data_IF_159253058400
#
_entry.id   IF_159253058400
#
_cell.length_a   1.000
_cell.length_b   1.000
_cell.length_c   1.000
_cell.angle_alpha   90.00
_cell.angle_beta   90.00
_cell.angle_gamma   90.00
#
_symmetry.space_group_name_H-M   'P 1'
#
loop_
_entity.id
_entity.type
_entity.pdbx_description
1 polymer ?
#
# COMPACT_ATOMS: atom_id res chain seq x y z
N UNK A 1 -10.16 -13.60 18.49
CA UNK A 1 -9.31 -13.69 17.46
C UNK A 1 -8.97 -12.51 18.19
N UNK A 2 -7.62 -11.67 17.82
CA UNK A 2 -7.06 -10.61 17.79
C UNK A 2 -7.74 -9.33 17.01
N UNK A 3 -7.86 -8.32 17.44
CA UNK A 3 -8.80 -7.72 16.65
C UNK A 3 -7.58 -6.90 15.33
N UNK A 4 -8.41 -7.03 14.09
CA UNK A 4 -6.82 -6.84 12.49
C UNK A 4 -6.16 -5.41 13.56
N UNK A 5 -4.92 -4.99 12.86
CA UNK A 5 -4.22 -4.18 13.02
C UNK A 5 -3.83 -3.25 11.34
N UNK A 6 -3.42 -2.03 11.63
CA UNK A 6 -3.35 -1.61 10.14
C UNK A 6 -1.90 -0.90 10.35
N UNK A 7 -1.08 -1.72 9.30
CA UNK A 7 0.46 -1.17 8.90
C UNK A 7 0.19 -0.37 7.45
N UNK A 8 1.30 0.91 7.75
CA UNK A 8 1.34 2.09 7.09
C UNK A 8 2.53 2.53 6.82
N UNK A 9 2.77 2.25 5.64
CA UNK A 9 4.19 2.15 5.09
C UNK A 9 4.56 3.77 4.52
N UNK A 10 5.66 4.46 5.45
CA UNK A 10 5.73 5.58 5.23
C UNK A 10 7.11 5.76 4.77
N UNK A 11 7.95 5.02 5.07
CA UNK A 11 9.57 5.24 4.61
C UNK A 11 9.91 4.97 3.12
N UNK A 12 8.89 4.89 2.24
CA UNK A 12 9.21 5.69 0.91
C UNK A 12 9.90 6.73 0.78
N UNK A 13 10.96 7.08 0.00
CA UNK A 13 10.93 8.16 -0.29
C UNK A 13 9.85 8.89 -1.54
N UNK A 14 9.45 10.11 -1.56
CA UNK A 14 8.46 10.38 -2.87
C UNK A 14 9.97 11.12 -3.91
N UNK A 15 10.47 10.63 -4.35
CA UNK A 15 11.70 10.72 -5.77
C UNK A 15 11.11 11.80 -6.58
N UNK A 16 10.14 11.60 -6.60
CA UNK A 16 9.02 12.15 -7.91
C UNK A 16 9.10 13.67 -7.26
N UNK A 17 8.24 13.78 -6.06
CA UNK A 17 7.52 14.93 -5.59
C UNK A 17 8.51 15.91 -5.38
N UNK A 18 9.71 15.80 -4.45
CA UNK A 18 10.83 16.90 -4.78
C UNK A 18 10.74 17.23 -3.20
N UNK A 19 9.98 16.63 -2.27
CA UNK A 19 9.58 16.66 -0.85
C UNK A 19 9.08 15.38 0.21
N UNK A 20 9.12 15.93 1.19
CA UNK A 20 8.15 14.83 2.22
C UNK A 20 6.49 14.99 1.85
N UNK A 21 6.28 14.62 0.69
CA UNK A 21 5.29 14.20 0.27
C UNK A 21 3.86 13.62 1.31
N UNK A 22 4.21 12.93 2.12
CA UNK A 22 3.44 12.65 3.39
C UNK A 22 2.70 13.05 4.60
N UNK A 23 3.93 14.45 4.29
CA UNK A 23 3.18 15.85 5.15
C UNK A 23 2.60 17.04 4.50
N UNK A 24 2.61 17.19 3.22
CA UNK A 24 2.08 18.01 2.33
C UNK A 24 0.51 18.20 2.85
N UNK A 25 -0.17 19.05 2.75
CA UNK A 25 -1.49 19.02 3.67
C UNK A 25 -2.29 19.29 2.20
N UNK A 26 -3.75 18.28 2.58
CA UNK A 26 -4.71 18.12 1.30
C UNK A 26 -6.48 18.68 2.11
N UNK A 27 -6.19 18.39 3.10
CA UNK A 27 -7.17 18.58 4.10
C UNK A 27 -7.65 20.56 4.48
N UNK A 28 -8.51 20.92 4.96
CA UNK A 28 -8.77 22.21 5.38
C UNK A 28 -8.06 22.52 6.92
N UNK A 29 -7.58 22.03 7.76
CA UNK A 29 -7.25 22.10 9.18
C UNK A 29 -6.22 21.50 9.08
N UNK A 30 -4.87 21.38 7.43
CA UNK A 30 -3.92 20.92 7.55
C UNK A 30 -3.31 19.40 7.41
N UNK A 31 -5.20 18.81 7.80
CA UNK A 31 -4.89 16.70 7.32
C UNK A 31 -3.95 16.70 6.23
N UNK A 32 -3.35 15.65 6.18
CA UNK A 32 -2.61 15.05 5.09
C UNK A 32 -3.45 13.57 4.51
N UNK A 33 -2.88 13.21 3.25
CA UNK A 33 -3.66 12.32 2.64
C UNK A 33 -4.09 10.99 3.56
N UNK A 34 -2.80 10.66 4.29
CA UNK A 34 -2.61 9.78 5.49
C UNK A 34 -4.24 9.61 6.69
N UNK A 35 -4.06 10.76 7.22
CA UNK A 35 -5.61 11.38 7.78
C UNK A 35 -6.62 10.69 7.43
N UNK A 36 -6.75 10.82 6.20
CA UNK A 36 -8.50 10.37 5.92
C UNK A 36 -8.16 8.80 5.75
N UNK A 37 -7.50 8.04 5.26
CA UNK A 37 -7.27 6.84 5.76
C UNK A 37 -7.26 6.27 6.68
N UNK A 38 -6.83 6.68 7.54
CA UNK A 38 -6.75 6.72 9.11
C UNK A 38 -7.98 6.72 9.60
N UNK A 39 -8.97 7.85 9.41
CA UNK A 39 -9.97 7.98 9.59
C UNK A 39 -10.71 7.09 9.48
N UNK A 40 -11.34 6.69 8.77
CA UNK A 40 -12.04 5.68 7.33
C UNK A 40 -11.28 4.35 8.22
N UNK A 41 -10.16 4.12 8.54
CA UNK A 41 -9.48 2.87 8.95
C UNK A 41 -10.49 2.70 10.14
N UNK A 42 -10.29 3.82 11.36
CA UNK A 42 -11.19 4.18 12.65
C UNK A 42 -12.31 3.30 12.11
N UNK A 43 -13.05 4.16 11.65
CA UNK A 43 -14.14 4.02 11.34
C UNK A 43 -15.19 2.81 10.97
N UNK A 44 -13.93 2.00 10.16
CA UNK A 44 -13.91 0.46 9.97
C UNK A 44 -13.99 -0.69 10.93
N UNK A 45 -13.18 -0.15 12.16
CA UNK A 45 -13.29 -0.98 13.63
C UNK A 45 -11.54 -0.82 13.68
N UNK A 46 -10.31 -0.49 12.97
CA UNK A 46 -9.05 -0.67 13.20
C UNK A 46 -9.07 0.64 14.15
N UNK A 47 -8.02 -0.13 15.48
CA UNK A 47 -7.79 0.49 16.63
C UNK A 47 -6.72 0.72 16.91
N UNK A 48 -5.61 -0.02 16.37
CA UNK A 48 -4.21 -0.10 16.27
C UNK A 48 -3.97 0.24 15.38
N UNK A 49 -2.52 1.21 14.40
CA UNK A 49 -2.10 1.89 13.31
C UNK A 49 -0.30 1.55 13.73
N UNK A 50 0.29 0.73 13.18
CA UNK A 50 1.59 0.91 12.76
C UNK A 50 2.49 1.61 11.91
N UNK A 51 2.92 2.63 12.37
CA UNK A 51 3.64 3.37 11.23
C UNK A 51 5.33 2.65 10.64
N UNK A 52 5.35 2.60 9.68
CA UNK A 52 6.53 2.23 9.43
C UNK A 52 7.70 3.06 9.01
N UNK A 53 8.22 3.89 9.00
CA UNK A 53 8.93 5.27 8.51
C UNK A 53 10.97 4.63 9.00
N UNK A 54 11.11 5.76 8.75
CA UNK A 54 12.44 5.39 8.64
C UNK A 54 12.96 6.40 10.30
N UNK A 55 14.16 6.18 10.94
CA UNK A 55 14.92 7.37 11.79
C UNK A 55 15.02 8.65 11.82
N UNK A 56 15.39 9.38 10.67
CA UNK A 56 15.22 10.33 9.82
C UNK A 56 14.41 10.68 9.88
N UNK A 57 13.04 10.77 9.98
CA UNK A 57 11.71 11.23 9.83
C UNK A 57 11.32 11.27 11.36
N UNK A 58 11.56 10.28 11.58
CA UNK A 58 10.21 9.97 13.15
C UNK A 58 10.04 11.18 13.99
N UNK A 59 11.22 12.76 14.07
CA UNK A 59 10.52 13.76 15.06
C UNK A 59 9.41 14.39 14.30
N UNK A 60 9.72 14.36 12.84
CA UNK A 60 8.84 15.37 11.41
C UNK A 60 7.85 14.15 11.56
N UNK A 61 7.64 13.57 11.47
CA UNK A 61 6.38 12.34 11.34
C UNK A 61 5.30 12.13 12.20
N UNK A 62 5.94 12.33 13.73
CA UNK A 62 5.31 12.40 14.97
C UNK A 62 4.68 13.93 15.40
N UNK A 63 5.34 14.86 14.91
CA UNK A 63 4.80 16.35 14.93
C UNK A 63 3.53 16.37 13.79
N UNK A 64 4.49 15.41 12.81
CA UNK A 64 3.01 15.87 11.89
C UNK A 64 1.81 14.98 11.51
N UNK A 65 1.70 14.00 12.15
CA UNK A 65 0.79 12.86 12.24
C UNK A 65 0.64 12.36 13.30
N UNK A 66 1.74 11.53 13.83
CA UNK A 66 1.37 10.70 14.92
C UNK A 66 0.79 11.42 16.43
N UNK A 67 0.89 12.40 16.81
CA UNK A 67 0.52 13.22 17.91
C UNK A 67 -0.93 13.32 17.58
N UNK A 68 -1.59 13.80 16.63
CA UNK A 68 -2.80 14.14 15.87
C UNK A 68 -3.62 12.89 16.24
N UNK A 69 -2.88 11.41 15.90
CA UNK A 69 -3.55 9.89 15.34
C UNK A 69 -3.46 9.33 16.88
N UNK A 70 -2.85 9.64 17.75
CA UNK A 70 -2.59 9.31 18.95
C UNK A 70 -3.94 9.18 20.22
N UNK A 71 -4.46 10.28 19.91
CA UNK A 71 -5.61 10.52 20.59
C UNK A 71 -6.88 10.07 20.39
N UNK A 72 -6.80 9.20 19.19
CA UNK A 72 -7.92 8.54 18.87
C UNK A 72 -7.43 6.99 18.29
N UNK A 73 -5.99 6.63 18.21
CA UNK A 73 -5.98 5.21 17.93
C UNK A 73 -4.71 4.73 18.68
N UNK A 74 -4.43 3.78 19.12
CA UNK A 74 -3.08 2.74 19.54
C UNK A 74 -1.82 3.18 18.36
N UNK A 75 -0.95 3.82 19.00
CA UNK A 75 0.19 4.34 17.85
C UNK A 75 1.68 3.66 18.43
N UNK A 76 1.75 2.53 17.28
CA UNK A 76 2.78 2.38 16.77
C UNK A 76 3.88 2.76 15.86
N UNK A 77 5.53 2.94 16.09
CA UNK A 77 6.50 3.01 15.25
C UNK A 77 7.40 1.95 15.03
N UNK A 78 7.71 1.46 13.96
CA UNK A 78 8.69 0.06 13.38
C UNK A 78 9.19 0.63 12.64
N UNK A 79 10.68 0.59 12.52
CA UNK A 79 12.01 1.19 11.40
C UNK A 79 12.05 0.47 10.31
N UNK A 80 12.06 1.07 9.11
CA UNK A 80 12.86 0.51 8.00
C UNK A 80 13.88 0.86 7.45
N UNK A 81 15.44 -0.20 8.16
CA UNK A 81 16.10 0.56 7.76
C UNK A 81 17.13 -0.40 6.87
N UNK A 82 17.99 0.46 6.11
CA UNK A 82 19.08 -0.16 5.49
C UNK A 82 19.99 -1.06 5.72
N UNK A 83 19.93 -1.78 7.13
CA UNK A 83 21.13 -2.57 7.49
C UNK A 83 20.13 -3.77 8.51
N UNK A 84 18.85 -3.46 8.33
CA UNK A 84 18.45 -4.61 9.05
C UNK A 84 17.95 -5.73 8.12
N UNK A 85 19.24 -6.52 7.47
CA UNK A 85 19.64 -7.88 6.80
C UNK A 85 19.84 -8.57 7.81
N UNK A 86 19.35 -9.96 7.23
CA UNK A 86 19.67 -11.44 7.74
C UNK A 86 21.19 -11.50 7.89
N UNK A 87 21.93 -12.57 9.10
CA UNK A 87 22.80 -12.77 9.60
C UNK A 87 23.61 -12.88 8.02
N UNK A 88 25.07 -12.13 7.67
CA UNK A 88 26.15 -12.91 6.30
C UNK A 88 25.89 -11.99 5.66
N UNK A 89 24.67 -10.84 5.14
CA UNK A 89 24.33 -9.67 4.28
C UNK A 89 25.12 -8.60 4.88
N UNK A 90 25.25 -7.83 3.83
CA UNK A 90 25.93 -6.11 4.12
C UNK A 90 25.10 -5.76 2.81
N UNK A 91 25.19 -3.84 3.24
CA UNK A 91 24.62 -3.11 2.09
C UNK A 91 25.14 -2.64 1.07
N UNK A 92 24.88 -2.87 -0.07
CA UNK A 92 26.12 -2.77 -0.82
C UNK A 92 26.23 -0.91 -1.16
N UNK A 93 27.68 -1.23 -1.41
CA UNK A 93 28.02 0.43 -1.48
C UNK A 93 27.53 0.86 -3.09
N UNK A 94 26.59 2.80 -2.15
CA UNK A 94 26.25 3.51 -2.78
C UNK A 94 24.36 2.85 -3.09
N UNK A 95 23.95 1.86 -2.13
CA UNK A 95 22.20 1.61 -2.36
C UNK A 95 22.09 2.59 -0.93
N UNK A 96 21.01 3.15 -1.61
CA UNK A 96 20.13 4.43 -0.57
C UNK A 96 18.89 3.90 -0.93
N UNK A 97 18.05 3.07 -1.78
CA UNK A 97 16.66 2.70 -1.79
C UNK A 97 17.05 1.52 -0.87
N UNK A 98 15.48 2.23 -0.28
CA UNK A 98 15.01 0.75 0.94
C UNK A 98 14.70 -0.93 -0.04
N UNK A 99 14.52 -1.57 0.80
CA UNK A 99 14.56 -3.12 0.00
C UNK A 99 12.99 -3.48 -0.10
N UNK A 100 12.18 -2.60 -0.41
CA UNK A 100 10.74 -3.08 -0.38
C UNK A 100 9.35 -2.87 0.13
N UNK A 101 8.32 -2.98 -0.40
CA UNK A 101 6.83 -3.05 0.77
C UNK A 101 7.15 -3.91 1.28
N UNK A 102 7.76 -5.64 1.48
CA UNK A 102 7.62 -6.90 1.86
C UNK A 102 8.65 -6.30 2.99
N UNK A 103 9.84 -5.66 2.93
CA UNK A 103 10.63 -5.39 3.95
C UNK A 103 10.24 -4.46 5.15
N UNK A 104 9.52 -3.92 4.59
CA UNK A 104 8.55 -2.38 5.35
C UNK A 104 7.72 -3.30 6.55
N UNK A 105 6.50 -4.21 6.09
CA UNK A 105 5.95 -4.98 6.22
C UNK A 105 6.78 -5.97 7.45
N UNK A 106 7.98 -6.35 7.13
CA UNK A 106 9.13 -7.33 8.74
C UNK A 106 9.65 -6.38 9.12
N UNK A 107 9.79 -5.49 8.94
CA UNK A 107 10.36 -4.12 9.89
C UNK A 107 8.86 -4.01 11.52
N UNK A 108 8.04 -4.21 10.95
CA UNK A 108 6.86 -4.57 11.65
C UNK A 108 6.04 -5.70 12.58
N UNK A 109 7.26 -6.69 12.12
CA UNK A 109 6.80 -8.04 12.67
C UNK A 109 6.60 -7.82 14.23
N UNK A 110 7.44 -7.12 14.94
CA UNK A 110 7.47 -7.45 16.69
C UNK A 110 5.74 -7.07 17.10
N UNK A 111 5.23 -6.52 16.17
CA UNK A 111 3.98 -5.83 16.47
C UNK A 111 2.70 -6.85 15.88
N UNK A 112 3.07 -7.74 14.91
CA UNK A 112 2.37 -8.54 14.14
C UNK A 112 1.54 -9.91 14.72
N UNK A 113 0.65 -9.55 15.71
CA UNK A 113 0.68 -11.26 16.27
C UNK A 113 -0.79 -11.69 16.11
N UNK A 114 -1.55 -10.92 14.83
CA UNK A 114 -2.69 -11.36 14.19
C UNK A 114 -3.01 -10.99 13.14
N UNK A 115 -4.63 -10.71 12.34
CA UNK A 115 -4.79 -10.47 11.70
C UNK A 115 -3.98 -8.72 10.77
N UNK A 116 -4.08 -8.50 9.77
CA UNK A 116 -3.25 -7.08 9.57
C UNK A 116 -3.48 -6.46 8.11
N UNK A 117 -4.03 -5.45 8.07
CA UNK A 117 -3.81 -5.02 6.49
C UNK A 117 -2.80 -3.60 6.29
N UNK A 118 -1.89 -3.49 5.36
CA UNK A 118 -1.28 -2.90 4.56
C UNK A 118 -1.22 -1.69 3.94
N UNK A 119 -1.46 -0.57 3.79
CA UNK A 119 -1.25 0.28 2.83
C UNK A 119 -0.08 1.46 3.09
N UNK A 120 -0.21 1.95 1.68
CA UNK A 120 0.67 2.93 1.40
C UNK A 120 0.32 4.66 2.22
N UNK A 121 0.76 5.20 2.55
CA UNK A 121 1.24 6.42 3.23
C UNK A 121 0.50 7.67 2.35
N UNK A 122 0.74 7.52 1.61
CA UNK A 122 0.26 8.39 0.30
C UNK A 122 -0.64 8.15 -0.67
N UNK A 123 -1.52 7.51 -0.14
CA UNK A 123 -2.61 7.12 -0.90
C UNK A 123 -3.87 7.02 0.05
N UNK A 124 -5.02 7.58 -0.75
CA UNK A 124 -6.10 7.60 -0.29
C UNK A 124 -7.37 6.23 -0.80
N UNK A 125 -7.73 5.79 0.42
CA UNK A 125 -8.49 4.65 -0.15
C UNK A 125 -9.86 4.74 -0.38
N UNK A 126 -10.44 5.46 0.32
CA UNK A 126 -11.84 5.90 0.56
C UNK A 126 -12.79 4.61 1.89
N UNK A 127 -13.51 5.25 2.04
CA UNK A 127 -14.16 4.10 3.20
C UNK A 127 -14.91 3.02 3.45
N UNK A 128 -15.22 2.31 1.88
CA UNK A 128 -15.48 1.46 1.60
C UNK A 128 -14.30 0.24 1.63
N UNK A 129 -13.51 0.70 0.99
CA UNK A 129 -12.35 -0.16 1.11
C UNK A 129 -12.11 -1.02 2.81
N UNK A 130 -11.71 -0.01 3.23
CA UNK A 130 -11.33 0.20 4.91
C UNK A 130 -12.00 -1.13 5.44
N UNK A 131 -13.79 -0.76 5.49
CA UNK A 131 -14.36 -1.36 5.38
C UNK A 131 -14.83 -3.04 5.32
N UNK A 132 -14.78 -2.92 4.08
CA UNK A 132 -14.38 -4.39 3.78
C UNK A 132 -13.24 -4.92 3.43
N UNK A 133 -12.31 -4.69 3.86
CA UNK A 133 -10.98 -5.44 4.24
C UNK A 133 -10.92 -5.83 5.46
N UNK A 134 -11.62 -4.50 6.81
CA UNK A 134 -11.93 -4.64 8.00
C UNK A 134 -12.49 -6.21 8.63
N UNK A 135 -13.57 -6.11 7.59
CA UNK A 135 -14.53 -7.34 7.81
C UNK A 135 -14.50 -8.73 7.49
N UNK A 136 -13.58 -8.80 6.50
CA UNK A 136 -12.86 -9.81 6.28
C UNK A 136 -11.90 -10.19 7.32
N UNK A 137 -10.96 -9.79 7.61
CA UNK A 137 -9.94 -9.77 8.26
C UNK A 137 -10.45 -10.55 9.63
N UNK A 138 -11.54 -10.00 10.06
CA UNK A 138 -11.96 -9.85 11.85
C UNK A 138 -13.38 -11.46 11.79
N UNK A 139 -13.32 -11.86 10.32
CA UNK A 139 -14.02 -13.21 10.21
C UNK A 139 -13.02 -14.23 9.39
N UNK A 140 -12.04 -13.77 9.14
CA UNK A 140 -11.09 -15.02 8.44
C UNK A 140 -9.75 -15.04 9.17
N UNK A 141 -9.40 -16.78 8.68
CA UNK A 141 -8.18 -16.99 9.90
C UNK A 141 -7.42 -17.61 9.05
N UNK A 142 -6.04 -18.04 9.21
CA UNK A 142 -5.15 -19.33 7.81
C UNK A 142 -5.68 -20.65 8.59
N UNK A 143 -5.92 -21.02 7.56
CA UNK A 143 -5.91 -22.82 7.95
C UNK A 143 -5.09 -23.71 7.43
N UNK A 144 -5.40 -24.68 6.43
CA UNK A 144 -4.18 -25.59 5.97
C UNK A 144 -4.16 -24.79 4.59
N UNK A 145 -4.50 -23.72 4.32
CA UNK A 145 -4.11 -22.57 3.04
C UNK A 145 -4.10 -21.32 3.42
N UNK A 146 -3.25 -20.39 3.59
CA UNK A 146 -3.30 -19.12 4.34
C UNK A 146 -4.57 -18.06 3.54
N UNK A 147 -5.25 -17.95 4.37
CA UNK A 147 -6.67 -17.01 3.68
C UNK A 147 -6.27 -15.77 3.48
N UNK A 148 -5.75 -15.25 2.84
CA UNK A 148 -5.64 -13.79 2.83
C UNK A 148 -6.28 -12.77 2.09
N UNK A 149 -6.48 -11.62 2.14
CA UNK A 149 -7.48 -10.72 1.13
C UNK A 149 -6.58 -9.42 -0.04
N UNK A 150 -6.86 -9.12 -0.52
CA UNK A 150 -6.25 -7.63 -1.07
C UNK A 150 -7.60 -7.10 -1.67
N UNK A 151 -8.32 -5.82 -1.48
CA UNK A 151 -8.80 -4.79 -2.10
C UNK A 151 -8.39 -4.18 -3.38
N UNK A 152 -9.00 -4.50 -4.29
CA UNK A 152 -8.86 -4.38 -5.77
C UNK A 152 -9.76 -3.05 -6.38
N UNK A 153 -9.43 -2.34 -7.06
CA UNK A 153 -9.82 -0.77 -7.45
C UNK A 153 -10.11 -1.25 -8.81
N UNK A 154 -11.26 -0.60 -9.69
CA UNK A 154 -10.89 -0.35 -11.05
C UNK A 154 -10.31 0.75 -12.13
N UNK A 155 -9.17 0.44 -12.48
CA UNK A 155 -8.68 1.15 -13.19
C UNK A 155 -8.60 2.23 -13.64
N UNK A 156 -9.83 2.58 -14.13
CA UNK A 156 -10.77 4.12 -14.54
C UNK A 156 -10.17 4.77 -13.40
N UNK A 157 -10.52 4.33 -12.07
CA UNK A 157 -10.93 5.08 -10.93
C UNK A 157 -9.35 5.31 -10.55
N UNK A 158 -7.86 4.90 -10.93
CA UNK A 158 -6.77 5.06 -10.34
C UNK A 158 -5.99 5.52 -11.57
N UNK A 159 -6.11 6.15 -12.56
CA UNK A 159 -4.87 6.75 -13.88
C UNK A 159 -5.33 8.37 -13.50
N UNK A 160 -4.30 9.07 -13.69
CA UNK A 160 -3.89 10.26 -14.02
C UNK A 160 -3.86 10.57 -15.67
N UNK A 161 -4.75 12.11 -15.12
CA UNK A 161 -4.76 12.90 -16.86
C UNK A 161 -3.21 13.60 -16.67
N UNK A 162 -2.51 13.80 -15.85
CA UNK A 162 -1.39 14.08 -15.91
C UNK A 162 0.12 13.39 -16.30
N UNK A 163 -0.07 12.54 -16.93
CA UNK A 163 0.93 11.80 -16.77
C UNK A 163 0.70 9.88 -16.91
N UNK A 164 1.88 9.39 -17.28
CA UNK A 164 1.33 7.48 -16.95
C UNK A 164 1.61 7.41 -15.84
N UNK A 165 1.22 6.15 -15.41
CA UNK A 165 0.89 5.72 -14.05
C UNK A 165 1.44 4.29 -14.07
N UNK A 166 1.60 3.72 -13.18
CA UNK A 166 1.86 1.87 -12.64
C UNK A 166 1.48 1.52 -11.80
N UNK A 167 0.56 0.12 -12.36
CA UNK A 167 -0.23 -0.63 -11.51
C UNK A 167 -0.45 -1.78 -11.91
N UNK A 168 -0.52 -2.85 -11.05
CA UNK A 168 -0.67 -4.18 -10.96
C UNK A 168 -1.32 -4.16 -11.33
N UNK A 169 -2.05 -5.07 -12.50
CA UNK A 169 -3.41 -5.71 -12.96
C UNK A 169 -3.47 -7.20 -12.87
N UNK A 170 -4.63 -7.15 -11.66
CA UNK A 170 -5.32 -8.41 -11.27
C UNK A 170 -5.98 -9.29 -12.23
N UNK A 171 -5.00 -10.36 -12.55
CA UNK A 171 -6.40 -11.69 -12.84
C UNK A 171 -6.69 -12.34 -11.67
N UNK A 172 -8.07 -12.69 -11.96
CA UNK A 172 -8.78 -12.93 -10.79
C UNK A 172 -9.56 -14.78 -11.76
N UNK A 173 -9.66 -15.70 -10.57
CA UNK A 173 -10.17 -16.98 -11.05
C UNK A 173 -11.69 -16.67 -10.83
N UNK A 174 -12.60 -17.87 -11.12
CA UNK A 174 -13.91 -17.54 -11.04
C UNK A 174 -14.43 -17.58 -9.91
N UNK A 175 -14.03 -17.87 -9.04
CA UNK A 175 -14.31 -17.84 -7.42
C UNK A 175 -14.16 -16.17 -6.70
N UNK A 176 -13.48 -15.65 -7.41
CA UNK A 176 -12.74 -14.07 -7.60
C UNK A 176 -11.27 -14.25 -6.40
N UNK A 177 -10.74 -15.47 -6.42
CA UNK A 177 -9.66 -15.29 -5.93
C UNK A 177 -8.14 -15.22 -6.71
N UNK A 178 -7.75 -14.16 -6.40
CA UNK A 178 -6.18 -13.54 -7.01
C UNK A 178 -5.40 -14.71 -7.85
N UNK A 179 -5.53 -15.21 -8.93
CA UNK A 179 -4.75 -15.97 -10.20
C UNK A 179 -2.94 -15.39 -10.12
N UNK A 180 -3.17 -14.26 -10.34
CA UNK A 180 -1.93 -13.13 -10.50
C UNK A 180 -2.17 -11.38 -10.41
N UNK A 181 -0.93 -11.19 -9.92
CA UNK A 181 -0.89 -9.51 -10.41
C UNK A 181 0.14 -9.39 -11.26
N UNK A 182 0.28 -8.88 -12.45
CA UNK A 182 1.57 -8.02 -13.10
C UNK A 182 1.19 -6.75 -13.42
N UNK A 183 2.41 -6.20 -13.24
CA UNK A 183 3.10 -4.94 -13.16
C UNK A 183 3.26 -4.52 -14.17
N UNK A 184 2.38 -3.34 -14.18
CA UNK A 184 2.47 -2.40 -15.96
C UNK A 184 3.18 -1.28 -15.67
N UNK A 185 4.17 -0.61 -15.56
CA UNK A 185 4.99 0.10 -15.69
C UNK A 185 4.67 1.55 -16.10
N UNK A 186 3.82 1.74 -17.11
CA UNK A 186 3.65 2.65 -17.69
C UNK A 186 2.20 2.62 -18.77
N UNK A 187 1.59 2.92 -18.04
CA UNK A 187 -0.12 3.31 -18.67
C UNK A 187 -0.30 4.35 -18.67
N UNK A 188 -1.11 5.17 -20.00
CA UNK A 188 -1.82 5.81 -20.20
C UNK A 188 -3.03 6.12 -20.36
N UNK A 189 -3.83 7.31 -20.30
CA UNK A 189 -4.97 7.39 -21.03
C UNK A 189 -5.31 8.37 -21.89
N UNK A 190 -5.57 8.33 -22.93
CA UNK A 190 -6.04 8.63 -24.17
C UNK A 190 -7.19 9.05 -24.41
N UNK A 191 -7.88 9.67 -25.46
CA UNK A 191 -8.74 10.00 -25.83
C UNK A 191 -10.01 8.85 -26.48
N UNK A 192 -9.20 7.38 -26.52
CA UNK A 192 -9.83 6.36 -26.94
C UNK A 192 -10.40 5.35 -26.26
N UNK A 193 -9.25 5.66 -24.79
CA UNK A 193 -9.03 4.51 -23.90
C UNK A 193 -7.90 4.61 -23.10
N UNK A 194 -8.05 3.66 -21.47
CA UNK A 194 -6.44 3.13 -21.40
C UNK A 194 -5.86 2.32 -21.96
N UNK A 195 -4.10 2.53 -22.07
CA UNK A 195 -3.47 1.49 -23.04
C UNK A 195 -1.95 1.44 -21.81
N UNK A 196 -1.62 0.56 -21.95
CA UNK A 196 -0.22 0.33 -21.49
C UNK A 196 1.08 -0.09 -22.13
N UNK A 197 2.35 0.32 -22.20
CA UNK A 197 3.27 0.30 -23.08
C UNK A 197 4.47 -1.13 -22.27
N UNK A 198 5.04 -2.03 -22.93
CA UNK A 198 5.91 -2.30 -22.30
C UNK A 198 7.47 -2.49 -23.08
N UNK A 199 7.41 -1.89 -24.27
CA UNK A 199 8.45 -1.08 -25.20
C UNK A 199 8.67 0.24 -24.99
N UNK A 200 8.42 0.90 -23.93
CA UNK A 200 8.84 2.44 -24.03
C UNK A 200 7.93 3.31 -24.77
N UNK A 201 6.54 2.57 -25.56
CA UNK A 201 6.11 3.59 -26.50
C UNK A 201 5.66 3.07 -27.34
N UNK A 202 6.66 2.02 -28.32
CA UNK A 202 6.59 1.74 -29.67
C UNK A 202 5.60 0.71 -29.73
N UNK A 203 4.43 0.21 -28.81
CA UNK A 203 3.66 -0.57 -29.19
C UNK A 203 2.30 -0.02 -27.73
N UNK A 204 1.05 -0.26 -28.10
CA UNK A 204 -0.01 0.01 -27.22
C UNK A 204 -0.94 -0.70 -27.16
N UNK A 205 -1.42 -1.52 -25.67
CA UNK A 205 -1.93 -2.42 -25.78
C UNK A 205 -3.63 -1.85 -25.21
N UNK A 206 -4.51 -2.34 -25.38
CA UNK A 206 -5.53 -1.75 -24.79
C UNK A 206 -6.06 -2.31 -23.47
N UNK A 207 -6.36 -1.52 -22.27
CA UNK A 207 -7.00 -2.10 -21.25
C UNK A 207 -8.34 -1.46 -20.78
N UNK A 208 -9.70 -2.67 -20.37
CA UNK A 208 -10.32 -2.10 -20.25
C UNK A 208 -10.39 -1.41 -18.78
N UNK A 209 -10.93 -0.04 -18.71
CA UNK A 209 -11.16 0.72 -17.58
C UNK A 209 -12.11 -0.02 -16.25
N UNK A 210 -12.48 -0.74 -16.29
CA UNK A 210 -13.18 -1.63 -15.28
C UNK A 210 -12.23 -2.94 -15.16
N UNK A 211 -10.95 -2.85 -15.50
CA UNK A 211 -9.70 -3.97 -15.09
C UNK A 211 -9.81 -3.59 -13.45
N UNK A 212 -9.49 -4.82 -12.55
CA UNK A 212 -9.16 -4.68 -11.06
C UNK A 212 -7.76 -4.86 -11.44
N UNK A 213 -7.27 -3.50 -10.42
CA UNK A 213 -6.10 -3.24 -10.19
C UNK A 213 -5.85 -3.34 -8.76
N UNK A 214 -4.43 -3.90 -8.00
CA UNK A 214 -4.04 -3.53 -6.96
C UNK A 214 -3.47 -1.91 -7.09
N UNK A 215 -3.73 -1.73 -5.54
CA UNK A 215 -3.32 -0.01 -5.07
C UNK A 215 -2.48 -0.41 -3.64
N UNK A 216 -2.28 -1.64 -3.48
CA UNK A 216 -1.42 -2.10 -2.26
C UNK A 216 -1.90 -2.42 -1.01
N UNK A 217 -3.36 -2.56 -1.45
CA UNK A 217 -4.35 -2.52 0.06
C UNK A 217 -4.75 -4.05 0.19
N UNK A 218 -3.54 -4.80 1.38
CA UNK A 218 -3.77 -5.88 1.52
C UNK A 218 -4.24 -6.76 2.79
N UNK A 219 -4.51 -7.63 2.69
CA UNK A 219 -5.01 -8.09 4.14
C UNK A 219 -4.35 -9.14 4.25
N UNK A 220 -3.74 -9.73 5.37
CA UNK A 220 -2.78 -10.85 5.88
C UNK A 220 -3.18 -10.94 7.39
N UNK A 221 -2.66 -12.72 7.29
CA UNK A 221 -2.44 -13.01 8.97
C UNK A 221 -1.14 -12.98 9.35
N UNK A 222 -0.85 -13.46 10.38
CA UNK A 222 0.70 -13.51 10.95
C UNK A 222 1.63 -14.72 10.26
N UNK A 223 0.96 -15.65 9.39
CA UNK A 223 1.36 -16.92 8.24
C UNK A 223 2.55 -16.01 7.57
N UNK A 224 1.79 -14.59 7.26
CA UNK A 224 2.24 -13.78 5.78
C UNK A 224 4.28 -13.64 6.52
N UNK A 225 4.20 -12.76 8.10
CA UNK A 225 4.97 -12.22 8.22
C UNK A 225 6.47 -13.52 8.40
N UNK A 226 5.60 -14.89 9.05
CA UNK A 226 6.45 -15.83 8.91
C UNK A 226 7.25 -16.46 7.86
N UNK A 227 6.73 -16.49 6.36
CA UNK A 227 7.13 -17.06 4.87
C UNK A 227 7.72 -15.77 4.41
N UNK A 228 7.29 -14.19 4.58
CA UNK A 228 8.42 -13.69 4.52
C UNK A 228 10.03 -13.40 4.77
N UNK A 229 9.70 -13.56 5.65
CA UNK A 229 11.05 -13.72 7.14
C UNK A 229 11.91 -14.67 6.39
N UNK A 230 11.12 -15.63 6.41
CA UNK A 230 12.04 -17.30 5.49
C UNK A 230 12.18 -17.22 4.43
N UNK A 231 11.85 -16.25 3.29
CA UNK A 231 12.22 -16.12 2.23
C UNK A 231 13.05 -14.58 2.03
N UNK A 232 13.53 -13.83 2.81
CA UNK A 232 14.11 -12.92 2.69
C UNK A 232 15.50 -13.10 2.26
N UNK A 233 16.37 -13.88 3.02
CA UNK A 233 17.47 -14.25 2.52
C UNK A 233 17.67 -14.88 1.43
N UNK A 234 16.78 -16.14 1.43
CA UNK A 234 17.15 -16.74 -0.40
C UNK A 234 16.68 -15.47 -1.47
N UNK A 235 16.35 -14.81 -1.37
CA UNK A 235 15.66 -13.32 -2.20
C UNK A 235 16.47 -12.45 -2.57
N UNK A 236 17.42 -12.57 -1.03
CA UNK A 236 19.34 -11.60 -1.66
C UNK A 236 19.88 -12.23 -2.31
N UNK A 237 19.89 -13.74 -1.84
CA UNK A 237 21.02 -14.37 -2.83
C UNK A 237 20.56 -14.40 -3.97
N UNK A 238 19.34 -14.46 -4.81
CA UNK A 238 18.77 -14.49 -6.12
C UNK A 238 18.74 -12.97 -7.23
N UNK A 239 18.80 -11.91 -6.14
CA UNK A 239 18.89 -10.61 -6.43
C UNK A 239 19.86 -9.73 -6.47
N UNK A 240 20.39 -9.62 -5.30
CA UNK A 240 21.40 -8.92 -4.91
C UNK A 240 22.24 -8.72 -5.82
N UNK A 241 23.26 -9.83 -6.33
CA UNK A 241 24.34 -9.53 -7.41
C UNK A 241 23.87 -8.68 -9.02
N UNK A 242 22.45 -9.39 -9.00
CA UNK A 242 21.88 -8.93 -10.43
C UNK A 242 21.12 -7.37 -10.71
N UNK A 243 21.07 -6.72 -9.30
CA UNK A 243 20.54 -5.12 -9.08
C UNK A 243 20.85 -4.93 -7.86
N UNK A 244 21.74 -5.05 -7.21
CA UNK A 244 22.54 -4.50 -6.16
C UNK A 244 21.65 -3.02 -5.62
N UNK A 245 21.56 -1.81 -6.07
CA UNK A 245 20.97 -0.85 -6.00
C UNK A 245 19.80 -0.94 -5.66
N UNK A 246 19.30 -1.56 -7.03
CA UNK A 246 17.23 -1.20 -6.85
C UNK A 246 16.48 -2.37 -6.75
N UNK A 247 16.97 -3.58 -6.49
CA UNK A 247 16.28 -4.33 -6.04
C UNK A 247 15.53 -4.30 -4.93
N UNK A 248 14.20 -4.93 -4.79
CA UNK A 248 13.03 -4.61 -4.40
C UNK A 248 12.32 -5.88 -3.67
N UNK A 249 12.28 -6.32 -2.45
CA UNK A 249 11.52 -7.48 -1.98
C UNK A 249 9.90 -7.03 -1.88
N UNK A 250 8.99 -6.59 -2.66
CA UNK A 250 7.68 -6.76 -2.61
C UNK A 250 6.76 -7.54 -1.95
N UNK A 251 5.64 -6.85 -1.35
CA UNK A 251 4.38 -8.03 -0.92
C UNK A 251 3.85 -8.34 -2.23
N UNK A 252 3.61 -8.57 -3.24
CA UNK A 252 3.40 -9.11 -4.30
C UNK A 252 4.10 -9.98 -5.32
N UNK A 253 5.01 -9.96 -5.21
CA UNK A 253 6.27 -10.97 -5.04
C UNK A 253 6.11 -12.48 -4.23
N UNK A 254 5.87 -11.99 -3.18
CA UNK A 254 5.83 -13.29 -1.86
C UNK A 254 4.37 -13.49 -1.86
N UNK A 255 3.62 -13.24 -2.15
CA UNK A 255 2.28 -13.55 -3.04
C UNK A 255 1.73 -14.41 -3.84
N UNK A 256 2.78 -14.13 -4.88
CA UNK A 256 2.77 -14.54 -6.18
C UNK A 256 3.40 -16.13 -5.89
N UNK A 257 4.44 -16.08 -5.03
CA UNK A 257 5.11 -17.54 -4.84
C UNK A 257 4.39 -18.36 -4.19
N UNK A 258 3.61 -17.50 -2.86
CA UNK A 258 2.32 -18.26 -1.89
C UNK A 258 1.41 -19.07 -2.73
N UNK A 259 1.03 -18.36 -4.16
CA UNK A 259 -0.22 -18.87 -4.35
C UNK A 259 0.41 -20.06 -5.20
N UNK A 260 1.55 -19.78 -6.09
CA UNK A 260 2.00 -20.92 -6.86
C UNK A 260 2.76 -22.16 -6.29
N UNK A 261 2.89 -22.09 -5.25
CA UNK A 261 3.01 -23.03 -4.28
C UNK A 261 1.52 -23.85 -3.56
N UNK A 262 0.51 -23.36 -3.81
CA UNK A 262 -0.79 -23.47 -3.26
C UNK A 262 -0.81 -23.33 -1.64
N UNK A 263 -0.23 -22.48 -1.45
CA UNK A 263 0.02 -22.28 0.43
C UNK A 263 -0.99 -21.25 0.97
N UNK A 264 -1.35 -20.52 -0.02
CA UNK A 264 -2.06 -19.13 0.08
C UNK A 264 -2.95 -19.16 -0.99
N UNK A 265 -4.52 -19.02 -0.94
CA UNK A 265 -5.09 -18.00 -1.72
C UNK A 265 -5.74 -16.67 -1.03
N UNK A 266 -5.61 -15.69 -1.72
CA UNK A 266 -6.29 -14.63 -1.97
C UNK A 266 -7.33 -14.16 -2.92
N UNK A 267 -8.36 -13.64 -1.09
CA UNK A 267 -10.00 -13.29 -1.64
C UNK A 267 -9.73 -11.71 -2.49
N UNK A 268 -10.33 -11.72 -3.66
CA UNK A 268 -9.76 -10.07 -3.99
C UNK A 268 -11.47 -9.54 -3.81
N UNK A 269 -11.62 -8.67 -2.86
CA UNK A 269 -12.79 -7.69 -2.60
C UNK A 269 -12.61 -6.48 -3.41
N UNK A 270 -13.58 -5.83 -3.49
CA UNK A 270 -14.32 -4.77 -4.65
C UNK A 270 -14.23 -3.57 -3.52
N UNK A 271 -13.82 -2.64 -4.23
CA UNK A 271 -14.25 -1.30 -3.57
C UNK A 271 -14.47 -0.12 -5.00
N UNK A 272 -15.85 0.47 -4.85
CA UNK A 272 -16.25 1.30 -5.60
C UNK A 272 -15.74 2.67 -5.49
N UNK A 273 -14.69 2.75 -4.88
CA UNK A 273 -14.11 4.17 -4.35
C UNK A 273 -13.13 4.90 -5.19
N UNK A 274 -13.43 5.86 -5.52
CA UNK A 274 -12.22 6.43 -5.92
C UNK A 274 -11.07 6.71 -5.53
N UNK A 275 -9.86 6.13 -5.92
CA UNK A 275 -8.53 6.31 -5.26
C UNK A 275 -8.10 7.54 -5.85
N UNK A 276 -6.98 8.17 -4.91
CA UNK A 276 -6.35 8.74 -5.18
C UNK A 276 -4.88 9.22 -4.77
N UNK A 277 -4.07 9.07 -5.54
CA UNK A 277 -2.65 9.41 -4.83
C UNK A 277 -2.13 10.55 -5.55
N UNK A 278 -1.03 11.06 -5.34
CA UNK A 278 -0.13 11.80 -5.56
C UNK A 278 0.86 11.75 -6.72
N UNK A 279 0.92 11.27 -7.32
CA UNK A 279 1.73 10.74 -7.72
C UNK A 279 3.24 12.05 -8.99
N UNK A 280 2.16 13.04 -9.02
CA UNK A 280 2.34 14.17 -10.18
C UNK A 280 2.11 15.13 -8.61
N UNK A 281 3.30 16.24 -8.91
CA UNK A 281 3.02 17.76 -8.13
C UNK A 281 1.46 18.39 -8.84
N UNK A 282 1.06 17.87 -9.66
CA UNK A 282 -0.36 18.41 -10.43
C UNK A 282 -1.27 17.59 -10.27
N UNK A 283 -1.50 16.41 -9.63
CA UNK A 283 -2.28 15.73 -8.81
C UNK A 283 -2.70 16.30 -7.37
N UNK A 284 -2.26 17.48 -6.72
CA UNK A 284 -2.54 17.48 -5.65
C UNK A 284 -3.72 18.38 -5.90
N UNK A 285 -3.61 19.48 -7.05
CA UNK A 285 -5.05 20.11 -6.83
C UNK A 285 -6.50 19.67 -6.43
N UNK A 286 -6.10 18.37 -7.51
CA UNK A 286 -7.29 17.43 -7.87
C UNK A 286 -8.03 16.50 -6.78
N UNK A 287 -6.72 15.94 -5.64
CA UNK A 287 -7.13 15.41 -4.33
C UNK A 287 -7.62 16.74 -3.76
N UNK A 288 -7.04 17.62 -3.38
CA UNK A 288 -7.60 18.70 -2.37
C UNK A 288 -9.24 19.38 -2.98
N UNK A 289 -8.97 19.45 -4.31
CA UNK A 289 -10.94 19.29 -4.54
C UNK A 289 -11.53 18.24 -4.25
N UNK A 290 -11.34 17.09 -4.54
CA UNK A 290 -12.20 15.79 -4.14
C UNK A 290 -12.36 15.88 -2.42
N UNK A 291 -11.29 15.79 -1.76
CA UNK A 291 -11.51 15.94 -0.77
C UNK A 291 -12.11 17.18 0.15
N UNK A 292 -12.06 17.92 -0.31
CA UNK A 292 -13.47 19.24 -0.45
C UNK A 292 -14.51 18.69 -0.32
N UNK A 293 -14.71 18.30 -1.54
CA UNK A 293 -16.28 17.93 -1.74
C UNK A 293 -16.78 17.00 -1.28
N UNK A 294 -15.92 15.85 -0.80
CA UNK A 294 -16.30 15.12 -0.01
C UNK A 294 -16.53 15.19 1.61
N UNK A 295 -15.98 16.48 2.19
CA UNK A 295 -16.59 17.39 3.38
C UNK A 295 -17.57 18.08 3.21
N UNK A 296 -17.68 18.67 2.03
CA UNK A 296 -19.06 19.48 1.71
C UNK A 296 -20.27 18.85 1.99
N UNK A 297 -19.83 17.50 1.43
CA UNK A 297 -21.20 16.16 0.90
C UNK A 297 -21.21 15.59 2.43
N UNK A 298 -20.28 15.94 3.86
CA UNK A 298 -20.59 15.23 5.27
C UNK A 298 -20.37 13.86 5.19
N UNK A 299 -19.11 13.32 4.36
CA UNK A 299 -18.81 12.24 4.09
C UNK A 299 -17.52 12.62 5.26
N UNK A 300 -17.03 13.38 5.76
CA UNK A 300 -15.89 13.83 6.38
C UNK A 300 -16.44 15.33 7.05
N UNK A 301 -15.59 15.71 8.46
CA UNK A 301 -15.77 16.74 9.16
C UNK A 301 -14.33 17.44 8.59
N UNK A 302 -14.50 18.98 9.06
CA UNK A 302 -13.74 19.54 8.47
C UNK A 302 -12.40 19.44 9.25
N UNK A 303 -12.46 19.17 11.11
CA UNK A 303 -11.33 18.60 11.55
C UNK A 303 -11.45 17.24 12.02
N UNK A 304 -11.13 16.10 11.22
CA UNK A 304 -11.13 14.60 11.27
C UNK A 304 -10.53 14.20 12.84
N UNK A 305 -10.07 14.99 13.64
CA UNK A 305 -9.53 14.47 15.13
C UNK A 305 -9.98 15.54 16.27
N UNK A 306 -11.10 16.09 15.39
CA UNK A 306 -11.65 17.17 16.94
C UNK A 306 -12.38 16.74 18.16
#
# INVERSE_FOLDING_TARGET
MNKPVLVVMAAGMGSRYGGMKQIDPVGPCGQVIVDYSLYDARRAGFETVIFVIKHEIEDAFKAAIGERVSKAMDVKYAFQQLDELPEGYTIPEGRVKPWGTCHAVLAAKPYLHGPFAVINADDYYGPEAFRVIYDYLSTHTDGEVYDYCMVSYLLRNTVSENGSVARGICALNEDSTLRSVTEHTRIETYADGIHYTEDGGESWTDLPGDTPVSMNLWGFGESFVQEADRRFARWLDENLEKNPLKCEYCLPLVVSELIGEKKAAVKVLRSTDQWYGVTYREDKPVVVEAIARKTADGLYPENLWA
#
